data_IF_318514859494
#
_entry.id   IF_318514859494
#
_cell.length_a   1.000
_cell.length_b   1.000
_cell.length_c   1.000
_cell.angle_alpha   90.00
_cell.angle_beta   90.00
_cell.angle_gamma   90.00
#
_symmetry.space_group_name_H-M   'P 1'
#
loop_
_entity.id
_entity.type
_entity.pdbx_description
1 polymer ?
#
# COMPACT_ATOMS: atom_id res chain seq x y z
N UNK A 1 -31.00 18.05 -2.42
CA UNK A 1 -28.85 18.01 -2.68
C UNK A 1 -28.79 17.52 -2.22
N UNK A 2 -28.17 16.53 -2.16
CA UNK A 2 -27.06 15.86 -1.01
C UNK A 2 -26.34 16.83 -1.15
N UNK A 3 -25.47 17.10 0.54
CA UNK A 3 -24.44 17.80 1.03
C UNK A 3 -23.29 17.04 0.43
N UNK A 4 -21.95 17.38 0.32
CA UNK A 4 -20.63 16.47 0.08
C UNK A 4 -20.53 15.44 0.99
N UNK A 5 -21.08 15.89 2.68
CA UNK A 5 -21.24 15.00 3.63
C UNK A 5 -21.67 13.64 3.31
N UNK A 6 -22.88 13.68 3.12
CA UNK A 6 -23.90 12.65 2.64
C UNK A 6 -23.47 11.70 1.33
N UNK A 7 -22.65 12.14 0.19
CA UNK A 7 -22.24 11.68 -0.89
C UNK A 7 -20.89 10.76 -0.50
N UNK A 8 -20.40 11.25 0.27
CA UNK A 8 -18.67 10.84 0.64
C UNK A 8 -19.48 9.53 1.76
N UNK A 9 -20.61 9.34 2.38
CA UNK A 9 -20.66 8.41 3.42
C UNK A 9 -21.28 7.69 2.38
N UNK A 10 -22.37 7.90 1.78
CA UNK A 10 -23.20 6.90 0.63
C UNK A 10 -22.15 6.01 -0.33
N UNK A 11 -20.87 6.96 -0.84
CA UNK A 11 -19.87 6.14 -1.73
C UNK A 11 -18.89 5.46 -0.48
N UNK A 12 -19.03 5.88 0.55
CA UNK A 12 -18.28 4.63 1.67
C UNK A 12 -19.31 3.00 2.17
N UNK A 13 -20.11 3.77 2.13
CA UNK A 13 -21.38 2.90 2.28
C UNK A 13 -21.10 1.56 1.42
N UNK A 14 -21.29 2.15 0.30
CA UNK A 14 -21.47 1.13 -0.93
C UNK A 14 -20.00 0.56 -1.18
N UNK A 15 -18.68 1.27 -1.08
CA UNK A 15 -17.25 -0.09 -0.52
C UNK A 15 -16.97 -0.77 -0.15
N UNK A 16 -18.02 -0.27 1.42
CA UNK A 16 -17.50 -1.33 2.34
C UNK A 16 -18.68 -2.46 1.66
N UNK A 17 -19.89 -1.92 1.84
CA UNK A 17 -20.62 -3.48 1.20
C UNK A 17 -20.26 -3.75 -0.02
N UNK A 18 -19.65 -3.72 -0.99
CA UNK A 18 -19.33 -4.19 -2.16
C UNK A 18 -17.83 -5.10 -1.79
N UNK A 19 -16.83 -4.55 -0.64
CA UNK A 19 -15.60 -5.26 -0.46
C UNK A 19 -15.55 -6.41 0.67
N UNK A 20 -16.80 -6.19 1.47
CA UNK A 20 -17.17 -7.45 2.50
C UNK A 20 -17.47 -8.95 1.94
N UNK A 21 -17.43 -8.76 0.89
CA UNK A 21 -17.83 -10.43 0.59
C UNK A 21 -16.95 -11.54 -0.45
N UNK A 22 -15.43 -10.72 0.06
CA UNK A 22 -14.06 -11.19 -0.42
C UNK A 22 -13.38 -11.38 0.70
N UNK A 23 -13.47 -11.17 1.97
CA UNK A 23 -13.10 -11.20 3.11
C UNK A 23 -13.39 -11.93 4.07
N UNK A 24 -12.78 -13.16 4.52
CA UNK A 24 -13.17 -14.14 5.26
C UNK A 24 -12.75 -13.58 6.36
N UNK A 25 -14.49 -13.97 7.03
CA UNK A 25 -14.95 -13.58 8.54
C UNK A 25 -13.50 -13.44 9.80
N UNK A 26 -13.64 -12.26 10.14
CA UNK A 26 -12.92 -11.68 11.19
C UNK A 26 -13.86 -11.17 12.06
N UNK A 27 -14.28 -11.81 12.57
CA UNK A 27 -15.28 -11.17 13.89
C UNK A 27 -14.52 -9.90 14.57
N UNK A 28 -15.91 -9.07 14.25
CA UNK A 28 -16.23 -7.51 15.22
C UNK A 28 -15.35 -7.65 16.53
N UNK A 29 -14.85 -6.83 16.61
CA UNK A 29 -14.24 -6.52 18.31
C UNK A 29 -15.19 -5.56 18.91
N UNK A 30 -16.10 -6.29 19.99
CA UNK A 30 -17.05 -6.33 20.65
C UNK A 30 -15.93 -5.77 21.88
N UNK A 31 -15.96 -4.57 22.10
CA UNK A 31 -15.23 -3.46 23.24
C UNK A 31 -15.64 -4.31 24.51
N UNK A 32 -14.60 -5.21 25.13
CA UNK A 32 -14.11 -5.29 26.51
C UNK A 32 -13.69 -5.01 26.93
N UNK A 33 -14.43 -4.29 28.23
CA UNK A 33 -13.64 -3.59 29.21
C UNK A 33 -12.67 -4.67 30.25
N UNK A 34 -11.43 -4.69 29.98
CA UNK A 34 -10.44 -5.71 30.78
C UNK A 34 -9.91 -4.43 31.82
N UNK A 35 -10.15 -4.25 33.45
CA UNK A 35 -9.11 -4.16 34.37
C UNK A 35 -8.54 -5.13 34.76
N UNK A 36 -7.34 -5.36 34.26
CA UNK A 36 -6.37 -5.53 34.65
C UNK A 36 -4.85 -5.64 34.06
N UNK A 37 -4.09 -4.85 34.19
CA UNK A 37 -2.55 -4.24 33.57
C UNK A 37 -2.14 -5.09 33.33
N UNK A 38 -1.83 -5.77 32.06
CA UNK A 38 -0.44 -5.99 31.20
C UNK A 38 -0.73 -5.19 29.60
N UNK A 39 0.32 -4.52 29.43
CA UNK A 39 0.04 -4.13 28.40
C UNK A 39 0.94 -5.43 27.19
N UNK A 40 0.05 -5.89 26.57
CA UNK A 40 0.57 -6.90 25.36
C UNK A 40 1.09 -5.81 24.03
N UNK A 41 2.00 -5.47 23.72
CA UNK A 41 1.63 -5.02 22.86
C UNK A 41 1.32 -5.07 21.34
N UNK A 42 0.43 -4.47 20.82
CA UNK A 42 0.00 -4.98 20.03
C UNK A 42 0.71 -4.85 18.52
N UNK A 43 1.01 -5.60 17.77
CA UNK A 43 2.18 -5.29 16.59
C UNK A 43 1.56 -4.26 15.45
N UNK A 44 1.99 -3.00 15.62
CA UNK A 44 2.17 -2.19 14.55
C UNK A 44 2.11 -2.77 13.70
N UNK A 45 0.93 -2.94 12.85
CA UNK A 45 0.17 -2.66 11.69
C UNK A 45 1.16 -1.85 10.63
N UNK A 46 2.17 -2.75 9.62
CA UNK A 46 2.57 -1.94 8.67
C UNK A 46 1.91 -1.55 7.76
N UNK A 47 2.21 -0.36 7.12
CA UNK A 47 1.08 0.24 6.26
C UNK A 47 1.66 0.01 4.78
N UNK A 48 0.47 -0.97 4.16
CA UNK A 48 1.08 -1.14 3.17
C UNK A 48 0.51 -0.32 1.52
N UNK A 49 1.63 0.22 1.49
CA UNK A 49 1.75 1.33 -0.03
C UNK A 49 1.05 0.46 -0.97
N UNK A 50 -0.41 1.32 -0.97
CA UNK A 50 -0.87 1.12 -2.39
C UNK A 50 -0.16 0.86 -4.01
N UNK A 51 0.06 -0.25 -4.27
CA UNK A 51 0.01 -0.10 -5.69
C UNK A 51 -0.65 0.80 -6.61
N UNK A 52 0.17 1.62 -7.58
CA UNK A 52 -0.87 2.05 -8.54
C UNK A 52 -1.64 1.34 -9.61
N UNK A 53 -2.36 1.97 -9.98
CA UNK A 53 -3.21 0.75 -11.32
C UNK A 53 -2.45 0.51 -12.49
N UNK A 54 -2.63 -0.62 -13.35
CA UNK A 54 -2.00 -0.77 -14.32
C UNK A 54 -1.87 0.45 -15.20
N UNK A 55 -2.91 1.31 -15.15
CA UNK A 55 -3.29 2.18 -16.10
C UNK A 55 -1.71 3.63 -15.81
N UNK A 56 -1.49 3.52 -14.91
CA UNK A 56 -0.24 4.93 -14.22
C UNK A 56 0.85 3.87 -14.44
N UNK A 57 0.52 2.74 -13.50
CA UNK A 57 2.24 1.71 -13.94
C UNK A 57 3.20 1.64 -15.36
N UNK A 58 1.88 1.30 -16.37
CA UNK A 58 2.57 0.99 -17.72
C UNK A 58 2.36 2.03 -18.67
N UNK A 59 1.93 3.05 -18.03
CA UNK A 59 2.22 3.81 -19.16
C UNK A 59 2.88 4.74 -20.07
N UNK A 60 4.25 4.06 -19.61
CA UNK A 60 5.63 4.65 -19.98
C UNK A 60 6.43 5.59 -19.75
N UNK A 61 5.48 6.67 -19.51
CA UNK A 61 6.04 8.43 -19.59
C UNK A 61 6.06 8.65 -18.01
N UNK A 62 7.48 9.63 -17.35
CA UNK A 62 7.33 10.33 -16.34
C UNK A 62 7.62 9.43 -15.56
N UNK A 63 8.33 7.96 -15.38
CA UNK A 63 8.81 7.20 -14.01
C UNK A 63 10.46 7.16 -14.55
N UNK A 64 10.63 8.48 -13.32
CA UNK A 64 12.14 8.48 -13.04
C UNK A 64 12.61 8.18 -11.64
N UNK A 65 13.81 6.91 -11.80
CA UNK A 65 14.59 6.64 -10.58
C UNK A 65 15.21 7.94 -9.86
N UNK A 66 14.85 8.09 -8.77
CA UNK A 66 15.56 8.99 -7.87
C UNK A 66 15.58 8.24 -6.48
N UNK A 67 17.22 8.30 -5.96
CA UNK A 67 18.12 7.94 -5.25
C UNK A 67 17.64 8.79 -3.62
N UNK A 68 16.33 7.96 -3.15
CA UNK A 68 16.26 8.58 -1.66
C UNK A 68 17.72 8.18 -0.42
N UNK A 69 17.96 9.55 0.62
CA UNK A 69 18.48 9.07 1.16
C UNK A 69 17.84 8.36 2.99
N UNK A 70 17.31 7.53 3.16
CA UNK A 70 16.44 6.81 4.14
C UNK A 70 17.49 6.57 4.75
N UNK A 71 17.91 6.11 5.94
CA UNK A 71 18.63 5.63 6.99
C UNK A 71 18.76 4.24 6.60
N UNK A 72 17.30 3.20 6.60
CA UNK A 72 17.27 2.13 6.21
C UNK A 72 16.64 1.48 4.72
N UNK A 73 17.36 0.67 3.76
CA UNK A 73 16.90 0.63 2.33
C UNK A 73 15.38 0.19 2.34
N UNK A 74 14.83 0.13 1.68
CA UNK A 74 12.99 -0.17 1.39
C UNK A 74 13.30 -1.46 0.66
N UNK A 75 11.89 -2.25 0.55
CA UNK A 75 11.66 -3.50 0.09
C UNK A 75 11.33 -3.60 -1.37
N UNK A 76 11.98 -3.89 -1.90
CA UNK A 76 11.48 -4.25 -3.53
C UNK A 76 9.60 -4.44 -3.62
N UNK A 77 9.26 -3.63 -4.57
CA UNK A 77 7.74 -4.33 -4.34
C UNK A 77 6.94 -4.67 -5.72
N UNK A 78 8.57 -5.09 -6.70
CA UNK A 78 8.34 -5.78 -7.97
C UNK A 78 8.27 -7.05 -7.30
N UNK A 79 7.09 -7.94 -8.06
CA UNK A 79 6.67 -9.19 -7.65
C UNK A 79 7.95 -10.30 -7.66
N UNK A 80 7.87 -11.41 -6.45
CA UNK A 80 8.90 -12.29 -6.45
C UNK A 80 10.40 -11.86 -6.42
N UNK A 81 10.04 -10.52 -5.80
CA UNK A 81 11.74 -9.81 -5.64
C UNK A 81 11.71 -9.82 -3.90
N UNK A 82 12.89 -10.28 -3.72
CA UNK A 82 13.02 -10.15 -1.96
C UNK A 82 14.15 -8.89 -1.84
N UNK A 83 14.75 -8.22 -2.62
CA UNK A 83 16.09 -7.69 -2.87
C UNK A 83 15.13 -6.17 -1.95
N UNK A 84 16.30 -5.22 -1.41
CA UNK A 84 16.62 -3.91 -0.59
C UNK A 84 17.07 -2.82 -1.67
N UNK A 85 16.35 -1.61 -1.41
CA UNK A 85 16.89 -0.60 -2.42
C UNK A 85 16.59 1.08 -1.99
N UNK A 86 17.11 1.76 -2.31
CA UNK A 86 16.74 3.36 -1.95
C UNK A 86 16.78 4.06 -3.33
N UNK A 87 16.14 3.23 -4.79
CA UNK A 87 15.89 4.15 -5.44
C UNK A 87 14.17 4.01 -5.69
N UNK A 88 13.89 5.05 -5.93
CA UNK A 88 11.96 5.11 -6.05
C UNK A 88 11.87 5.72 -7.37
N UNK A 89 10.58 5.32 -8.00
CA UNK A 89 9.71 5.97 -8.84
C UNK A 89 9.32 7.11 -8.34
N UNK A 90 9.67 8.31 -9.05
CA UNK A 90 9.29 9.85 -8.75
C UNK A 90 7.82 9.92 -8.91
N UNK A 91 6.64 8.76 -9.45
CA UNK A 91 5.86 8.85 -10.15
C UNK A 91 4.77 8.10 -9.45
N UNK A 92 5.19 6.70 -9.33
CA UNK A 92 4.45 5.40 -8.35
C UNK A 92 4.86 5.70 -6.93
N UNK A 93 5.55 6.55 -6.32
CA UNK A 93 6.36 6.72 -5.45
C UNK A 93 6.38 4.52 -4.69
N UNK A 94 7.12 3.89 -5.33
CA UNK A 94 7.31 3.27 -5.04
C UNK A 94 9.51 2.76 -5.02
N UNK A 95 9.50 2.06 -4.28
CA UNK A 95 10.66 1.12 -4.59
C UNK A 95 11.24 0.37 -4.84
N UNK A 96 12.04 0.69 -5.84
CA UNK A 96 12.33 -0.92 -7.26
C UNK A 96 14.07 -0.80 -6.75
N UNK A 97 14.18 -2.05 -7.15
CA UNK A 97 15.53 -2.14 -7.79
C UNK A 97 15.79 -1.93 -9.16
N UNK A 98 17.26 -1.03 -9.17
CA UNK A 98 18.05 -0.64 -10.49
C UNK A 98 19.26 -1.31 -10.79
N UNK A 99 20.34 -1.37 -9.50
CA UNK A 99 21.30 -1.84 -9.58
C UNK A 99 22.23 -2.84 -9.98
N UNK A 100 21.38 -4.29 -9.29
CA UNK A 100 21.69 -5.60 -9.18
C UNK A 100 20.38 -6.19 -10.01
N UNK A 101 18.92 -5.99 -10.06
CA UNK A 101 18.22 -6.70 -10.83
C UNK A 101 17.25 -5.16 -11.40
N UNK A 102 16.99 -5.20 -12.73
CA UNK A 102 16.44 -4.20 -13.41
C UNK A 102 14.80 -4.33 -13.29
N UNK A 103 14.48 -4.52 -12.04
CA UNK A 103 13.02 -4.58 -11.21
C UNK A 103 12.52 -3.30 -11.66
N UNK A 104 13.22 -1.96 -11.43
CA UNK A 104 12.41 -0.76 -12.50
C UNK A 104 12.53 -0.94 -13.54
N UNK A 105 12.37 -1.23 -14.80
CA UNK A 105 12.28 -1.92 -16.13
C UNK A 105 11.04 -2.87 -15.88
N UNK A 106 10.92 -3.73 -15.14
CA UNK A 106 10.42 -4.98 -15.30
C UNK A 106 8.63 -4.70 -14.85
N UNK A 107 8.95 -3.63 -13.72
CA UNK A 107 7.84 -3.28 -13.15
C UNK A 107 6.87 -2.30 -14.33
N UNK A 108 7.72 -1.35 -15.14
CA UNK A 108 6.77 -0.45 -15.70
C UNK A 108 6.38 -0.80 -17.50
N UNK A 109 7.08 -2.40 -17.87
CA UNK A 109 7.34 -2.74 -18.77
C UNK A 109 5.97 -4.00 -19.08
N UNK A 110 5.67 -4.59 -17.75
CA UNK A 110 5.44 -5.76 -17.91
C UNK A 110 3.69 -5.83 -17.75
#
# INVERSE_FOLDING_TARGET
MLDQFEFKNRIAETLIRTHVKEIPEVADEAELEVENGESVAVPKRTKVTAIPPNEVRLDMHGHFPEHVPLKSQMRCRNQGCSGKTRIRCTKCDLFLCLLNRNCFVDFHSA
#
